data_IF_829376303968
#
_entry.id   IF_829376303968
#
_cell.length_a   1.000
_cell.length_b   1.000
_cell.length_c   1.000
_cell.angle_alpha   90.00
_cell.angle_beta   90.00
_cell.angle_gamma   90.00
#
_symmetry.space_group_name_H-M   'P 1'
#
loop_
_entity.id
_entity.type
_entity.pdbx_description
1 polymer ?
#
# COMPACT_ATOMS: atom_id res chain seq x y z
N UNK A 1 9.55 8.55 30.83
CA UNK A 1 9.93 9.82 29.75
C UNK A 1 8.58 10.16 29.12
N UNK A 2 6.94 9.59 29.63
CA UNK A 2 5.71 10.38 28.92
C UNK A 2 5.44 12.05 29.68
N UNK A 3 5.44 12.00 30.78
CA UNK A 3 5.43 13.32 32.46
C UNK A 3 6.43 14.64 32.02
N UNK A 4 7.54 13.98 31.23
CA UNK A 4 8.82 15.40 30.94
C UNK A 4 9.26 15.17 29.68
N UNK A 5 9.23 14.12 28.56
CA UNK A 5 9.58 13.99 27.81
C UNK A 5 9.57 14.04 25.99
N UNK A 6 7.99 14.39 26.42
CA UNK A 6 6.71 13.56 25.40
C UNK A 6 6.14 15.54 25.51
N UNK A 7 6.16 16.49 24.61
CA UNK A 7 5.52 17.74 24.47
C UNK A 7 4.18 17.50 24.54
N UNK A 8 3.98 16.63 23.21
CA UNK A 8 2.64 16.72 22.36
C UNK A 8 2.53 15.19 21.61
N UNK A 9 3.39 14.82 20.34
CA UNK A 9 3.52 13.99 19.71
C UNK A 9 4.50 12.89 19.75
N UNK A 10 4.52 11.49 20.04
CA UNK A 10 5.56 10.67 20.23
C UNK A 10 5.54 9.93 18.63
N UNK A 11 6.76 10.09 17.67
CA UNK A 11 7.06 9.34 16.84
C UNK A 11 7.59 7.90 16.66
N UNK A 12 7.18 7.49 15.67
CA UNK A 12 7.01 5.89 15.68
C UNK A 12 7.28 5.26 14.16
N UNK A 13 7.91 4.42 13.98
CA UNK A 13 8.51 3.51 12.92
C UNK A 13 7.90 2.24 12.44
N UNK A 14 6.65 1.93 12.52
CA UNK A 14 6.44 0.76 12.67
C UNK A 14 6.53 0.43 10.81
N UNK A 15 6.81 1.31 10.14
CA UNK A 15 7.09 0.44 8.66
C UNK A 15 5.65 0.04 7.76
N UNK A 16 5.22 -1.38 8.54
CA UNK A 16 4.75 -2.08 8.48
C UNK A 16 3.71 -2.88 9.35
N UNK A 17 2.76 -3.31 9.02
CA UNK A 17 2.08 -4.52 9.82
C UNK A 17 2.15 -5.82 9.52
N UNK A 18 2.71 -6.64 8.14
CA UNK A 18 2.69 -7.86 7.78
C UNK A 18 3.83 -8.23 8.18
N UNK A 19 3.47 -9.42 8.78
CA UNK A 19 4.35 -10.08 9.74
C UNK A 19 5.87 -10.77 8.62
N UNK A 20 5.34 -10.76 7.29
CA UNK A 20 5.83 -11.21 5.89
C UNK A 20 6.84 -10.30 5.67
N UNK A 21 6.14 -8.95 5.46
CA UNK A 21 6.79 -7.65 4.56
C UNK A 21 7.74 -6.99 5.67
N UNK A 22 7.96 -6.82 7.24
CA UNK A 22 8.08 -6.84 8.85
C UNK A 22 9.69 -7.66 8.40
N UNK A 23 9.48 -8.78 8.06
CA UNK A 23 10.53 -9.73 8.62
C UNK A 23 11.51 -9.58 7.21
N UNK A 24 11.23 -9.35 6.07
CA UNK A 24 11.78 -8.73 5.60
C UNK A 24 12.71 -7.45 5.29
N UNK A 25 12.27 -6.50 6.22
CA UNK A 25 12.38 -5.12 7.01
C UNK A 25 13.13 -5.70 8.36
N UNK A 26 13.82 -6.72 8.55
CA UNK A 26 14.72 -7.01 9.85
C UNK A 26 14.11 -6.18 10.81
N UNK A 27 12.21 -6.00 11.15
CA UNK A 27 11.48 -5.75 12.10
C UNK A 27 10.87 -6.75 12.70
N UNK A 28 10.24 -6.26 14.35
CA UNK A 28 8.76 -7.15 14.66
C UNK A 28 8.10 -7.48 13.87
N UNK A 29 7.42 -8.45 14.64
CA UNK A 29 5.46 -8.07 14.03
C UNK A 29 5.19 -7.44 14.81
N UNK A 30 3.80 -6.93 14.28
CA UNK A 30 2.90 -5.70 14.74
C UNK A 30 2.66 -5.95 16.16
N UNK A 31 2.59 -6.81 16.73
CA UNK A 31 2.38 -6.96 18.23
C UNK A 31 3.33 -6.37 19.26
N UNK A 32 4.53 -6.10 18.85
CA UNK A 32 5.14 -5.30 19.77
C UNK A 32 4.36 -3.55 19.48
N UNK A 33 4.51 -3.29 18.05
CA UNK A 33 3.87 -1.67 18.40
C UNK A 33 2.39 -1.72 19.23
N UNK A 34 1.68 -2.65 18.90
CA UNK A 34 0.43 -2.76 19.85
C UNK A 34 0.60 -2.52 21.24
N UNK A 35 1.50 -3.25 21.84
CA UNK A 35 2.08 -3.17 23.25
C UNK A 35 2.41 -2.13 23.83
N UNK A 36 3.33 -1.17 23.03
CA UNK A 36 4.14 -0.24 22.93
C UNK A 36 2.49 0.35 23.00
N UNK A 37 1.51 0.70 22.01
CA UNK A 37 0.96 1.91 21.78
C UNK A 37 0.07 1.94 23.30
N UNK A 38 -0.42 0.59 23.67
CA UNK A 38 -1.30 0.82 24.61
C UNK A 38 -0.72 1.30 25.59
N UNK A 39 0.75 0.15 26.27
CA UNK A 39 1.22 1.19 27.39
C UNK A 39 1.66 2.42 27.19
N UNK A 40 1.91 3.15 25.98
CA UNK A 40 1.92 4.76 26.27
C UNK A 40 0.51 5.12 26.02
N UNK A 41 -0.70 4.65 25.62
CA UNK A 41 -2.07 5.75 25.74
C UNK A 41 -2.70 5.45 27.49
N UNK A 42 -2.44 4.25 27.83
CA UNK A 42 -2.17 4.05 29.56
C UNK A 42 -1.08 5.17 30.35
N UNK A 43 -0.22 5.27 29.81
CA UNK A 43 0.53 6.11 30.67
C UNK A 43 0.29 7.99 30.42
N UNK A 44 0.00 7.80 29.10
CA UNK A 44 -0.57 9.48 28.91
C UNK A 44 -1.74 10.17 29.36
N UNK A 45 -2.50 8.94 29.75
CA UNK A 45 -3.87 8.84 30.27
C UNK A 45 -3.58 9.42 32.03
N UNK A 46 -2.84 8.70 32.72
CA UNK A 46 -2.29 8.67 33.70
C UNK A 46 -1.23 10.18 34.00
N UNK A 47 -0.73 10.78 33.29
CA UNK A 47 -0.48 11.89 33.19
C UNK A 47 -1.28 13.11 33.43
N UNK A 48 -2.55 12.48 32.62
CA UNK A 48 -3.82 13.85 32.45
C UNK A 48 -2.93 14.55 31.07
N UNK A 49 -2.12 13.93 30.13
CA UNK A 49 -1.81 14.78 29.05
C UNK A 49 -2.59 14.71 27.96
N UNK A 50 -2.45 15.39 26.70
CA UNK A 50 -3.56 15.24 25.42
C UNK A 50 -1.43 14.62 24.43
N UNK A 51 -1.77 13.43 24.76
CA UNK A 51 -0.55 12.98 23.61
C UNK A 51 -0.89 11.99 22.60
N UNK A 52 -0.43 12.55 21.75
CA UNK A 52 -0.64 11.73 19.95
C UNK A 52 0.96 10.35 19.60
N UNK A 53 -0.35 9.59 19.00
CA UNK A 53 1.34 9.02 18.49
C UNK A 53 1.16 9.18 17.01
N UNK A 54 2.53 9.60 16.16
CA UNK A 54 2.61 9.54 14.92
C UNK A 54 3.29 8.68 14.20
N UNK A 55 2.43 7.82 13.32
CA UNK A 55 3.56 6.68 13.06
C UNK A 55 3.96 6.92 11.01
N UNK A 56 5.24 6.34 10.38
CA UNK A 56 5.47 5.96 9.46
C UNK A 56 5.32 5.20 8.77
N UNK A 57 5.27 5.01 7.66
CA UNK A 57 4.95 3.88 6.91
C UNK A 57 5.48 3.71 5.80
N UNK A 58 5.96 2.49 5.83
CA UNK A 58 6.27 2.43 3.78
C UNK A 58 5.65 1.48 3.06
N UNK A 59 5.72 1.73 2.12
CA UNK A 59 4.55 1.40 0.48
C UNK A 59 6.06 0.53 -0.34
N UNK A 60 5.19 -0.38 -1.42
CA UNK A 60 6.37 -0.73 -1.66
C UNK A 60 7.52 -1.40 -1.65
N UNK A 61 7.94 -1.83 -0.18
CA UNK A 61 8.92 -2.55 0.29
C UNK A 61 8.88 -3.95 -0.58
N UNK A 62 10.67 -4.34 -1.24
CA UNK A 62 10.21 -5.66 -1.20
C UNK A 62 9.34 -7.09 -0.50
N UNK A 63 8.76 -7.26 -0.99
CA UNK A 63 7.54 -8.83 -0.50
C UNK A 63 6.47 -7.78 0.00
N UNK A 64 6.37 -6.62 -0.38
CA UNK A 64 4.85 -5.92 -0.19
C UNK A 64 4.03 -5.85 -1.78
N UNK A 65 3.29 -6.70 -1.36
CA UNK A 65 2.25 -6.59 -2.74
C UNK A 65 0.83 -6.01 -2.49
N UNK A 66 -0.03 -5.39 -2.96
CA UNK A 66 -1.35 -4.74 -2.93
C UNK A 66 -2.13 -4.82 -1.81
N UNK A 67 -2.48 -5.94 -1.34
CA UNK A 67 -3.38 -6.97 -0.77
C UNK A 67 -2.90 -6.47 0.87
N UNK A 68 -1.20 -6.48 1.10
CA UNK A 68 -0.50 -6.31 2.18
C UNK A 68 -0.55 -4.97 2.52
N UNK A 69 -0.34 -3.90 1.41
CA UNK A 69 -0.73 -2.74 1.75
C UNK A 69 -2.70 -2.13 2.21
N UNK A 70 -3.62 -2.90 1.84
CA UNK A 70 -5.01 -2.93 1.83
C UNK A 70 -5.01 -3.28 3.33
N UNK A 71 -4.38 -4.78 3.59
CA UNK A 71 -4.82 -4.96 5.03
C UNK A 71 -3.34 -4.15 6.41
N UNK A 72 -2.23 -3.61 5.66
CA UNK A 72 -1.65 -2.00 6.43
C UNK A 72 -2.58 -0.88 6.30
N UNK A 73 -3.62 -0.38 5.45
CA UNK A 73 -4.80 0.09 5.76
C UNK A 73 -5.77 0.17 6.51
N UNK A 74 -6.01 -1.31 7.14
CA UNK A 74 -6.97 -2.01 7.74
C UNK A 74 -6.81 -1.29 9.64
N UNK A 75 -5.46 -2.07 9.54
CA UNK A 75 -4.27 -2.23 10.92
C UNK A 75 -4.51 -0.76 11.04
N UNK A 76 -3.79 0.03 10.50
CA UNK A 76 -3.68 1.70 10.56
C UNK A 76 -4.88 2.37 11.08
N UNK A 77 -6.12 2.35 10.35
CA UNK A 77 -7.25 2.69 10.37
C UNK A 77 -7.66 2.27 12.25
N UNK A 78 -7.53 1.17 12.20
CA UNK A 78 -8.45 0.28 13.26
C UNK A 78 -7.13 0.65 14.46
N UNK A 79 -6.15 0.39 14.30
CA UNK A 79 -5.11 0.40 15.44
C UNK A 79 -3.96 1.69 16.18
N UNK A 80 -4.11 2.31 15.26
CA UNK A 80 -3.32 3.47 15.25
C UNK A 80 -4.24 4.98 15.06
N UNK A 81 -5.38 4.55 14.82
CA UNK A 81 -6.30 5.88 14.83
C UNK A 81 -5.66 6.72 14.00
N UNK A 82 -4.57 6.82 12.80
CA UNK A 82 -4.40 8.02 12.10
C UNK A 82 -5.14 7.71 10.66
N UNK A 83 -4.87 8.59 9.97
CA UNK A 83 -5.17 9.01 8.57
C UNK A 83 -3.27 8.80 8.69
N UNK A 84 -2.34 8.00 7.84
CA UNK A 84 -1.06 8.31 8.04
C UNK A 84 -0.85 9.43 6.71
N UNK A 85 -0.48 10.49 7.59
CA UNK A 85 -0.29 11.69 5.98
C UNK A 85 1.00 11.31 5.60
N UNK A 86 1.90 10.12 6.12
CA UNK A 86 3.29 10.79 6.02
C UNK A 86 3.29 8.85 5.71
N UNK A 87 2.83 8.63 4.56
CA UNK A 87 3.52 7.32 3.66
C UNK A 87 4.80 7.45 2.74
N UNK A 88 5.80 6.64 3.28
CA UNK A 88 6.83 6.84 2.45
C UNK A 88 6.85 5.71 1.00
N UNK A 89 6.99 5.83 0.02
CA UNK A 89 7.85 5.18 -1.11
C UNK A 89 9.01 4.59 -0.52
N UNK A 90 9.45 2.94 -0.85
CA UNK A 90 10.62 2.27 -0.42
C UNK A 90 11.16 3.17 -1.27
N UNK A 91 12.53 3.51 -1.18
CA UNK A 91 13.57 3.75 -2.16
C UNK A 91 15.09 2.85 -1.88
N UNK A 92 15.69 2.18 -2.68
CA UNK A 92 16.91 1.58 -2.59
C UNK A 92 17.75 2.37 -2.35
N UNK A 93 18.25 2.33 -0.98
CA UNK A 93 19.56 2.42 -0.91
C UNK A 93 20.66 1.83 -0.68
N UNK A 94 21.95 1.98 -1.26
CA UNK A 94 23.18 1.57 -1.11
C UNK A 94 23.14 0.63 0.25
N UNK A 95 23.95 -0.28 -0.04
CA UNK A 95 24.22 -0.83 0.67
C UNK A 95 23.27 -1.63 1.68
N UNK A 96 22.22 -2.01 1.65
CA UNK A 96 21.15 -3.02 2.33
C UNK A 96 20.40 -3.99 2.07
N UNK A 97 20.36 -5.00 2.58
CA UNK A 97 19.41 -6.16 2.22
C UNK A 97 18.10 -5.78 1.64
N UNK A 98 17.26 -4.85 2.42
CA UNK A 98 15.95 -4.48 0.85
C UNK A 98 16.54 -4.00 -0.15
N UNK A 99 17.95 -3.48 -0.73
CA UNK A 99 17.85 -2.92 -1.75
C UNK A 99 18.72 -4.46 -2.88
N UNK A 100 19.33 -5.13 -2.01
CA UNK A 100 19.78 -6.37 -2.81
C UNK A 100 18.41 -7.58 -2.98
N UNK A 101 17.57 -7.59 -2.12
CA UNK A 101 16.20 -7.94 -2.51
C UNK A 101 15.12 -6.86 -3.52
N UNK A 102 15.20 -5.72 -3.47
CA UNK A 102 14.95 -5.25 -4.68
C UNK A 102 15.37 -5.25 -6.02
N UNK A 103 16.85 -5.18 -6.15
CA UNK A 103 17.56 -5.92 -7.13
C UNK A 103 17.55 -7.19 -7.53
N UNK A 104 16.86 -8.25 -6.94
CA UNK A 104 17.75 -9.89 -6.93
C UNK A 104 15.92 -10.08 -6.98
N UNK A 105 15.24 -9.87 -6.42
CA UNK A 105 13.70 -10.21 -6.17
C UNK A 105 13.82 -11.86 -5.46
N UNK A 106 14.94 -11.92 -4.43
CA UNK A 106 15.04 -13.36 -3.54
C UNK A 106 15.31 -12.37 -2.48
N UNK A 107 14.79 -12.83 -1.56
CA UNK A 107 15.14 -13.24 0.21
C UNK A 107 16.21 -13.60 0.18
N UNK A 108 17.55 -12.43 0.40
CA UNK A 108 19.21 -13.23 0.51
C UNK A 108 19.52 -14.31 1.39
N UNK A 109 18.30 -14.38 2.52
CA UNK A 109 18.40 -14.94 3.92
C UNK A 109 17.73 -16.00 3.81
N UNK A 110 16.41 -16.74 2.99
CA UNK A 110 16.22 -17.86 3.07
C UNK A 110 16.18 -18.32 1.63
N UNK A 111 16.86 -17.75 0.30
CA UNK A 111 16.80 -18.19 -1.34
C UNK A 111 15.76 -17.86 -1.71
N UNK A 112 14.41 -17.69 -1.25
CA UNK A 112 13.12 -17.51 -1.57
C UNK A 112 13.32 -16.12 -2.97
N UNK A 113 12.37 -16.93 -3.59
CA UNK A 113 11.59 -15.46 -4.68
C UNK A 113 10.78 -14.71 -3.92
N UNK A 114 10.87 -13.36 -3.96
CA UNK A 114 10.16 -12.44 -3.62
C UNK A 114 9.31 -11.48 -4.83
N UNK A 115 8.03 -11.17 -4.19
CA UNK A 115 7.45 -9.82 -5.12
C UNK A 115 8.46 -8.84 -4.99
N UNK A 116 8.44 -8.34 -6.01
CA UNK A 116 9.20 -6.93 -5.85
C UNK A 116 8.21 -5.68 -6.93
N UNK A 117 7.80 -4.42 -6.59
CA UNK A 117 6.71 -3.76 -7.22
C UNK A 117 8.00 -2.88 -7.89
N UNK A 118 8.44 -2.78 -9.50
CA UNK A 118 9.40 -2.42 -10.18
C UNK A 118 8.60 -1.11 -10.71
N UNK A 119 7.25 -1.02 -11.46
CA UNK A 119 6.98 0.08 -11.86
C UNK A 119 6.50 0.97 -11.31
N UNK A 120 6.80 2.32 -11.87
CA UNK A 120 6.40 3.43 -10.96
C UNK A 120 4.61 3.61 -10.93
N UNK A 121 4.30 3.29 -11.49
CA UNK A 121 2.70 3.50 -11.47
C UNK A 121 1.97 1.96 -10.76
N UNK A 122 2.58 1.08 -10.41
CA UNK A 122 2.25 -0.01 -9.16
C UNK A 122 2.56 0.27 -7.93
N UNK A 123 4.20 0.76 -8.02
CA UNK A 123 4.42 1.60 -6.63
C UNK A 123 3.34 2.53 -6.42
N UNK A 124 3.42 3.38 -7.10
CA UNK A 124 2.39 4.52 -6.73
C UNK A 124 1.02 4.38 -6.56
N UNK A 125 0.20 3.17 -6.83
CA UNK A 125 -0.88 2.53 -6.76
C UNK A 125 -1.31 1.83 -4.98
N UNK A 126 0.36 1.29 -4.88
CA UNK A 126 0.15 1.00 -3.23
C UNK A 126 0.47 1.78 -2.20
N UNK A 127 0.88 3.06 -2.60
CA UNK A 127 1.03 4.49 -1.63
C UNK A 127 -0.44 4.91 -1.52
N UNK A 128 -0.99 5.37 -2.58
CA UNK A 128 -2.71 5.32 -2.65
C UNK A 128 -2.99 4.68 -1.81
N UNK A 129 -3.10 3.44 -1.94
CA UNK A 129 -4.19 2.53 -0.87
C UNK A 129 -4.11 2.94 0.57
N UNK A 130 -3.11 3.64 1.21
CA UNK A 130 -2.79 3.98 1.99
C UNK A 130 -3.51 5.69 2.69
N UNK A 131 -3.36 6.65 1.41
CA UNK A 131 -3.40 8.34 1.22
C UNK A 131 -4.94 8.49 1.17
N UNK A 132 -5.53 7.21 0.37
CA UNK A 132 -7.09 7.65 0.14
C UNK A 132 -7.84 7.65 0.99
N UNK A 133 -7.95 9.02 1.77
CA UNK A 133 -9.44 9.62 2.28
C UNK A 133 -10.52 8.75 1.81
N UNK A 134 -11.15 7.83 3.01
CA UNK A 134 -12.43 7.49 2.63
C UNK A 134 -13.64 8.79 2.60
N UNK A 135 -13.39 9.30 1.51
CA UNK A 135 -14.79 10.46 1.29
C UNK A 135 -15.50 10.12 2.09
N UNK A 136 -16.27 10.11 3.35
CA UNK A 136 -17.65 9.84 3.85
C UNK A 136 -18.55 11.15 3.43
N UNK A 137 -18.36 10.79 1.33
CA UNK A 137 -19.55 11.65 0.87
C UNK A 137 -20.64 10.62 1.08
N UNK A 138 -21.97 11.22 1.52
CA UNK A 138 -23.05 10.39 1.73
C UNK A 138 -23.86 10.00 0.36
N UNK A 139 -24.73 9.13 0.50
CA UNK A 139 -25.68 8.44 -0.44
C UNK A 139 -25.88 9.23 -1.76
N UNK A 140 -25.91 8.33 -2.63
CA UNK A 140 -26.34 8.71 -4.03
C UNK A 140 -26.00 7.69 -5.36
N UNK A 141 -26.91 6.86 -5.03
CA UNK A 141 -27.49 5.52 -6.15
C UNK A 141 -26.32 4.55 -6.57
N UNK A 142 -26.70 3.20 -6.68
CA UNK A 142 -26.54 2.23 -7.18
C UNK A 142 -26.56 2.70 -8.41
N UNK A 143 -26.33 2.97 -9.51
CA UNK A 143 -26.71 2.42 -11.11
C UNK A 143 -26.31 0.86 -11.21
N UNK A 144 -27.63 0.00 -11.21
CA UNK A 144 -27.69 -0.75 -10.94
C UNK A 144 -27.34 -1.46 -12.83
N UNK A 145 -26.54 -1.87 -13.15
CA UNK A 145 -26.35 -2.67 -14.88
C UNK A 145 -27.93 -3.27 -14.98
N UNK A 146 -28.66 -2.86 -15.31
CA UNK A 146 -29.90 -3.60 -15.66
C UNK A 146 -29.75 -4.15 -17.52
N UNK A 147 -29.14 -5.02 -17.51
CA UNK A 147 -29.02 -5.85 -18.87
C UNK A 147 -30.51 -5.82 -19.26
N UNK A 148 -31.07 -4.71 -20.24
CA UNK A 148 -32.43 -4.56 -21.20
C UNK A 148 -31.83 -5.19 -22.60
N UNK A 149 -32.76 -6.29 -23.10
CA UNK A 149 -32.43 -6.82 -24.47
C UNK A 149 -32.75 -5.98 -25.73
N UNK A 150 -32.09 -5.15 -25.97
CA UNK A 150 -31.71 -3.90 -27.06
C UNK A 150 -31.05 -3.99 -27.65
N UNK A 151 -29.82 -5.26 -27.84
CA UNK A 151 -28.70 -5.30 -28.77
C UNK A 151 -28.96 -6.81 -29.58
N UNK A 152 -30.33 -6.55 -30.62
CA UNK A 152 -30.41 -7.69 -31.40
C UNK A 152 -30.69 -6.89 -32.97
N UNK A 153 -29.99 -5.36 -32.96
CA UNK A 153 -30.21 -4.72 -34.32
C UNK A 153 -28.92 -4.65 -35.06
N UNK A 154 -27.77 -4.92 -33.79
CA UNK A 154 -26.04 -4.73 -34.96
C UNK A 154 -25.34 -5.38 -35.85
N UNK A 155 -26.09 -6.69 -35.41
CA UNK A 155 -25.77 -8.23 -36.01
C UNK A 155 -25.80 -8.69 -37.21
N UNK A 156 -26.57 -8.03 -38.33
CA UNK A 156 -26.91 -8.43 -39.31
C UNK A 156 -26.30 -6.93 -40.75
N UNK A 157 -25.09 -7.49 -40.40
CA UNK A 157 -25.05 -6.68 -42.22
C UNK A 157 -23.19 -7.57 -42.54
N UNK A 158 -22.72 -8.73 -42.14
CA UNK A 158 -21.38 -9.41 -43.27
C UNK A 158 -22.09 -9.31 -44.33
N UNK A 159 -20.98 -8.52 -45.61
CA UNK A 159 -20.42 -9.14 -46.54
C UNK A 159 -19.21 -8.69 -47.42
N UNK A 160 -18.50 -8.79 -47.74
CA UNK A 160 -17.86 -8.73 -48.70
C UNK A 160 -17.11 -7.50 -49.63
N UNK A 161 -15.95 -7.55 -49.31
CA UNK A 161 -14.46 -7.59 -50.48
C UNK A 161 -13.21 -7.09 -49.69
N UNK A 162 -12.72 -8.22 -50.41
CA UNK A 162 -11.01 -8.12 -50.09
C UNK A 162 -10.42 -6.85 -51.41
N UNK A 163 -9.70 -6.60 -50.89
CA UNK A 163 -8.38 -5.16 -52.05
C UNK A 163 -7.35 -5.45 -51.96
N UNK A 164 -6.30 -5.90 -53.04
CA UNK A 164 -5.48 -6.44 -52.84
C UNK A 164 -3.68 -5.66 -52.27
N UNK A 165 -2.87 -5.97 -52.19
CA UNK A 165 -1.66 -5.80 -51.80
C UNK A 165 -0.90 -4.94 -52.86
N UNK A 166 -0.74 -3.69 -53.00
CA UNK A 166 0.35 -3.07 -53.65
C UNK A 166 1.59 -3.04 -53.06
N UNK A 167 2.69 -3.79 -53.88
CA UNK A 167 4.24 -4.01 -53.58
C UNK A 167 5.04 -2.35 -53.89
N UNK A 168 5.65 -2.26 -52.73
CA UNK A 168 6.52 -1.36 -52.46
C UNK A 168 7.95 -1.17 -54.01
N UNK A 169 8.13 0.24 -54.10
CA UNK A 169 8.85 0.51 -55.10
C UNK A 169 10.22 0.35 -54.80
N UNK A 170 11.35 -0.22 -55.37
CA UNK A 170 12.65 -0.74 -55.02
C UNK A 170 13.65 0.58 -55.52
N UNK A 171 14.93 1.14 -54.58
CA UNK A 171 15.61 1.89 -55.48
C UNK A 171 17.00 1.06 -54.82
#
# INVERSE_FOLDING_TARGET
>A
VVRRHISGQMKIAPEHSEERVLACMGKPGPEALIIFRDLFRKFTADANKKQLLSSYLIAAHPGCTQADMESLRRFAERELALYPEQVQLFTPAPSTISTLMYCTERNPLSGKKIFVEKTAAGRELQKQILVVKKTRFGYGKSKDYQTTEENKSWAKTRTSKKKPRKSLPKR
#
